data_IF_649180906022
#
_entry.id   IF_649180906022
#
_cell.length_a   1.000
_cell.length_b   1.000
_cell.length_c   1.000
_cell.angle_alpha   90.00
_cell.angle_beta   90.00
_cell.angle_gamma   90.00
#
_symmetry.space_group_name_H-M   'P 1'
#
loop_
_entity.id
_entity.type
_entity.pdbx_description
1 polymer ?
#
# COMPACT_ATOMS: atom_id res chain seq x y z
N UNK A 1 -7.51 1.71 23.74
CA UNK A 1 -7.84 0.72 24.41
C UNK A 1 -7.89 1.61 26.04
N UNK A 2 -8.55 0.79 26.47
CA UNK A 2 -8.92 1.18 28.44
C UNK A 2 -7.98 -0.37 28.87
N UNK A 3 -7.12 -0.70 29.59
CA UNK A 3 -6.51 -1.33 30.05
C UNK A 3 -5.57 -0.92 31.51
N UNK A 4 -5.18 -2.05 32.48
CA UNK A 4 -4.23 -1.71 33.37
C UNK A 4 -3.11 -2.25 33.09
N UNK A 5 -1.86 -1.88 33.13
CA UNK A 5 -0.60 -2.51 33.21
C UNK A 5 -0.14 -1.87 34.72
N UNK A 6 0.51 -2.91 35.28
CA UNK A 6 0.93 -3.19 36.57
C UNK A 6 2.31 -3.90 35.82
N UNK A 7 3.49 -3.10 36.98
CA UNK A 7 4.53 -3.83 36.30
C UNK A 7 5.96 -3.10 38.02
N UNK A 8 6.14 -4.24 38.46
CA UNK A 8 7.15 -4.15 39.64
C UNK A 8 8.47 -3.76 39.28
N UNK A 9 8.94 -3.75 37.99
CA UNK A 9 10.49 -3.23 38.01
C UNK A 9 10.15 -1.57 37.52
N UNK A 10 8.83 -1.00 36.91
CA UNK A 10 9.05 -0.05 37.53
C UNK A 10 9.58 1.57 38.24
N UNK A 11 10.20 1.97 38.76
CA UNK A 11 10.57 2.80 40.06
C UNK A 11 9.32 3.93 40.40
N UNK A 12 9.13 4.07 41.17
CA UNK A 12 8.23 5.37 41.13
C UNK A 12 9.16 6.42 41.85
N UNK A 13 8.95 7.73 41.88
CA UNK A 13 9.21 8.90 42.39
C UNK A 13 8.58 8.69 43.91
N UNK A 14 9.41 9.64 44.64
CA UNK A 14 9.22 10.20 46.13
C UNK A 14 7.53 10.22 46.18
N UNK A 15 6.83 11.14 45.10
CA UNK A 15 5.44 11.63 45.53
C UNK A 15 4.26 10.21 44.64
N UNK A 16 5.17 9.38 44.31
CA UNK A 16 4.39 8.22 43.89
C UNK A 16 3.55 8.73 42.22
N UNK A 17 3.49 9.14 41.50
CA UNK A 17 3.04 9.87 40.62
C UNK A 17 3.34 10.02 39.58
N UNK A 18 5.35 9.86 39.56
CA UNK A 18 5.90 10.19 38.14
C UNK A 18 6.86 8.27 38.17
N UNK A 19 6.66 8.59 37.16
CA UNK A 19 7.87 7.22 36.18
C UNK A 19 9.18 7.76 36.32
N UNK A 20 10.26 7.18 36.78
CA UNK A 20 11.51 7.73 36.77
C UNK A 20 12.22 6.92 35.72
N UNK A 21 11.97 5.59 35.03
CA UNK A 21 13.24 5.06 34.12
C UNK A 21 12.19 5.41 32.72
N UNK A 22 12.63 6.36 32.16
CA UNK A 22 12.21 6.19 30.44
C UNK A 22 12.79 5.34 29.35
N UNK A 23 13.88 4.69 30.15
CA UNK A 23 14.58 3.05 29.03
C UNK A 23 13.44 2.39 29.21
N UNK A 24 13.45 2.20 30.44
CA UNK A 24 12.22 1.07 31.03
C UNK A 24 10.70 1.00 30.32
N UNK A 25 10.22 2.29 30.86
CA UNK A 25 8.84 2.41 30.29
C UNK A 25 9.31 2.29 28.71
N UNK A 26 10.02 2.75 27.77
CA UNK A 26 10.03 2.32 26.52
C UNK A 26 10.48 1.14 26.11
N UNK A 27 10.79 0.17 26.82
CA UNK A 27 11.27 -1.05 26.68
C UNK A 27 9.72 -1.85 27.01
N UNK A 28 8.74 -1.74 28.30
CA UNK A 28 7.60 -1.64 27.86
C UNK A 28 6.24 -1.73 26.90
N UNK A 29 6.87 -0.02 26.61
CA UNK A 29 6.05 0.34 25.54
C UNK A 29 5.97 -0.81 24.07
N UNK A 30 7.33 -1.23 23.93
CA UNK A 30 7.45 -2.19 22.54
C UNK A 30 7.02 -3.45 23.15
N UNK A 31 7.39 -3.83 24.00
CA UNK A 31 6.72 -5.56 24.64
C UNK A 31 5.19 -5.12 24.21
N UNK A 32 4.54 -4.40 24.94
CA UNK A 32 3.13 -4.20 24.93
C UNK A 32 2.85 -3.99 23.02
N UNK A 33 3.03 -3.12 22.63
CA UNK A 33 3.28 -2.95 20.64
C UNK A 33 2.97 -4.25 20.00
N UNK A 34 4.28 -5.17 20.76
CA UNK A 34 4.09 -6.33 19.96
C UNK A 34 3.35 -7.45 20.47
N UNK A 35 2.86 -7.55 21.37
CA UNK A 35 2.04 -8.57 21.66
C UNK A 35 0.49 -8.00 21.68
N UNK A 36 0.58 -6.62 21.49
CA UNK A 36 -1.20 -6.49 21.08
C UNK A 36 -1.33 -6.46 19.75
N UNK A 37 -0.29 -6.21 18.71
CA UNK A 37 0.32 -6.49 17.28
C UNK A 37 -0.14 -8.09 16.95
N UNK A 38 0.35 -8.96 17.70
CA UNK A 38 0.04 -10.49 17.83
C UNK A 38 -1.04 -10.99 17.71
N UNK A 39 -1.68 -10.57 18.99
CA UNK A 39 -3.20 -11.10 19.62
C UNK A 39 -4.04 -10.26 18.13
N UNK A 40 -3.71 -8.99 17.53
CA UNK A 40 -4.79 -8.54 16.85
C UNK A 40 -4.64 -9.59 15.21
N UNK A 41 -3.14 -9.75 15.03
CA UNK A 41 -2.86 -10.59 13.78
C UNK A 41 -3.76 -12.09 14.16
N UNK A 42 -3.59 -12.81 15.60
CA UNK A 42 -4.06 -13.52 16.08
C UNK A 42 -5.72 -13.78 16.00
N UNK A 43 -6.31 -12.26 15.99
CA UNK A 43 -7.74 -11.88 16.16
C UNK A 43 -8.13 -12.29 14.45
N UNK A 44 -7.49 -11.61 13.68
CA UNK A 44 -7.52 -11.73 12.12
C UNK A 44 -7.78 -13.13 11.24
N UNK A 45 -6.67 -13.90 11.93
CA UNK A 45 -6.60 -15.31 11.28
C UNK A 45 -7.99 -16.34 11.91
N UNK A 46 -8.86 -15.55 13.32
CA UNK A 46 -9.22 -16.54 13.80
C UNK A 46 -11.01 -16.33 13.48
N UNK A 47 -11.13 -15.03 13.41
CA UNK A 47 -12.70 -14.47 12.63
C UNK A 47 -12.31 -13.14 11.58
N UNK A 48 -12.48 -13.64 10.47
CA UNK A 48 -12.00 -12.80 9.64
C UNK A 48 -13.34 -11.85 9.25
N UNK A 49 -14.49 -11.92 9.51
CA UNK A 49 -15.59 -11.01 9.51
C UNK A 49 -15.34 -9.91 10.78
N UNK A 50 -15.56 -10.80 12.36
CA UNK A 50 -15.28 -9.65 12.87
C UNK A 50 -14.16 -8.78 13.25
N UNK A 51 -12.92 -9.47 12.65
CA UNK A 51 -11.63 -8.69 12.15
C UNK A 51 -11.75 -7.48 11.11
N UNK A 52 -12.48 -7.73 10.52
CA UNK A 52 -13.12 -6.86 9.47
C UNK A 52 -13.87 -5.44 9.66
N UNK A 53 -15.14 -6.01 10.97
CA UNK A 53 -15.69 -5.05 11.51
C UNK A 53 -14.80 -3.85 12.45
N UNK A 54 -13.78 -4.69 13.35
CA UNK A 54 -13.17 -4.13 13.99
C UNK A 54 -11.87 -3.40 13.10
N UNK A 55 -11.60 -3.50 12.25
CA UNK A 55 -10.37 -3.38 11.24
C UNK A 55 -10.96 -2.03 10.55
N UNK A 56 -12.57 -1.60 10.29
CA UNK A 56 -13.13 -0.01 9.65
C UNK A 56 -13.17 0.58 10.81
N UNK A 57 -13.85 0.20 12.01
CA UNK A 57 -13.57 1.25 13.16
C UNK A 57 -12.17 1.90 13.78
N UNK A 58 -11.17 1.01 13.67
CA UNK A 58 -10.15 1.34 14.07
C UNK A 58 -8.77 1.00 12.95
N UNK A 59 -8.92 1.43 11.20
CA UNK A 59 -8.07 1.77 10.32
C UNK A 59 -6.91 2.97 10.39
N UNK A 60 -8.09 3.58 10.98
CA UNK A 60 -7.01 5.01 10.75
C UNK A 60 -6.07 5.40 12.28
N UNK A 61 -5.96 4.32 13.06
CA UNK A 61 -4.76 4.14 14.09
C UNK A 61 -3.41 3.53 13.60
N UNK A 62 -3.05 2.16 12.86
CA UNK A 62 -2.78 1.69 12.26
C UNK A 62 -1.97 2.34 11.15
N UNK A 63 -2.99 3.35 10.38
CA UNK A 63 -2.14 3.83 9.48
C UNK A 63 -1.33 5.29 9.86
N UNK A 64 -2.06 6.06 10.89
CA UNK A 64 -1.38 6.48 11.50
C UNK A 64 -0.06 6.45 12.35
N UNK A 65 -0.23 5.13 12.60
CA UNK A 65 1.18 4.65 13.50
C UNK A 65 2.18 4.02 12.45
N UNK A 66 1.80 3.70 11.79
CA UNK A 66 2.78 3.98 10.56
C UNK A 66 3.29 5.61 9.64
N UNK A 67 2.57 6.01 9.72
CA UNK A 67 3.22 7.40 9.07
C UNK A 67 3.63 8.24 10.18
N UNK A 68 3.75 7.88 11.41
CA UNK A 68 4.47 8.32 12.56
C UNK A 68 5.71 7.94 13.00
N UNK A 69 5.78 6.68 12.91
CA UNK A 69 7.45 6.19 13.35
C UNK A 69 7.98 5.98 12.04
N UNK A 70 9.27 6.23 12.11
CA UNK A 70 10.52 6.45 11.50
C UNK A 70 10.82 5.16 11.43
N UNK A 71 10.70 3.70 12.42
CA UNK A 71 11.57 2.61 12.22
C UNK A 71 10.67 1.60 11.17
N UNK A 72 11.37 0.92 10.58
CA UNK A 72 10.83 0.52 9.34
C UNK A 72 10.17 -1.16 9.96
N UNK A 73 11.11 -1.62 10.75
CA UNK A 73 10.22 -2.88 11.69
C UNK A 73 8.84 -2.31 12.11
N UNK A 74 8.91 -1.69 13.20
CA UNK A 74 7.68 -1.06 13.32
C UNK A 74 6.63 -0.33 12.64
N UNK A 75 6.67 0.05 11.14
CA UNK A 75 5.83 0.12 10.15
C UNK A 75 5.18 -0.76 9.39
N UNK A 76 6.52 -2.32 9.41
CA UNK A 76 5.93 -3.83 9.14
C UNK A 76 5.45 -4.60 9.97
N UNK A 77 5.56 -4.30 10.96
CA UNK A 77 4.48 -5.12 12.19
C UNK A 77 2.87 -4.55 12.50
N UNK A 78 3.03 -3.00 11.65
CA UNK A 78 1.76 -2.65 12.14
C UNK A 78 1.45 -2.78 10.63
N UNK A 79 1.94 -2.51 9.21
CA UNK A 79 1.03 -2.83 7.95
C UNK A 79 1.03 -4.54 8.30
N UNK A 80 1.26 -5.48 8.58
CA UNK A 80 0.49 -6.95 9.17
C UNK A 80 -1.19 -6.48 9.28
N UNK A 81 -1.29 -5.66 10.40
CA UNK A 81 -2.75 -5.32 10.28
C UNK A 81 -3.72 -4.71 9.62
N UNK A 82 -3.26 -4.39 8.98
CA UNK A 82 -3.74 -3.33 7.11
C UNK A 82 -4.45 -4.35 6.56
N UNK A 83 -5.63 -3.88 5.92
CA UNK A 83 -6.58 -4.83 4.65
C UNK A 83 -6.51 -3.68 4.01
N UNK A 84 -6.49 -4.68 2.46
CA UNK A 84 -6.77 -4.12 1.19
C UNK A 84 -7.75 -4.45 0.30
N UNK A 85 -8.29 -3.92 -0.72
CA UNK A 85 -9.17 -4.54 -1.78
C UNK A 85 -8.21 -4.73 -2.55
N UNK A 86 -8.33 -6.14 -3.14
CA UNK A 86 -7.42 -6.49 -4.44
C UNK A 86 -7.92 -6.69 -5.40
N UNK A 87 -7.02 -6.40 -6.93
CA UNK A 87 -8.04 -7.12 -8.29
C UNK A 87 -8.03 -8.10 -8.35
N UNK A 88 -7.13 -9.00 -7.74
CA UNK A 88 -7.94 -10.71 -7.54
C UNK A 88 -9.07 -10.94 -6.83
N UNK A 89 -9.61 -10.20 -6.08
CA UNK A 89 -10.85 -10.60 -5.32
C UNK A 89 -11.73 -9.82 -5.28
N UNK A 90 -12.97 -10.69 -5.01
CA UNK A 90 -14.55 -9.68 -5.23
C UNK A 90 -14.43 -8.68 -4.35
N UNK A 91 -14.60 -7.09 -4.55
CA UNK A 91 -15.20 -6.07 -3.97
C UNK A 91 -15.51 -6.37 -2.22
N UNK A 92 -14.61 -5.90 -1.43
CA UNK A 92 -15.15 -5.76 0.22
C UNK A 92 -14.36 -7.40 0.68
N UNK A 93 -13.87 -8.09 -0.16
CA UNK A 93 -13.21 -8.95 0.48
C UNK A 93 -11.83 -8.79 0.55
N UNK A 94 -11.23 -8.36 1.88
CA UNK A 94 -9.90 -7.44 1.92
C UNK A 94 -9.21 -8.57 2.19
N UNK A 95 -7.95 -8.46 1.27
CA UNK A 95 -6.79 -9.22 2.02
C UNK A 95 -5.50 -8.44 2.86
N UNK A 96 -4.57 -8.82 3.55
CA UNK A 96 -3.36 -8.60 4.32
C UNK A 96 -2.49 -8.50 2.97
N UNK A 97 -0.95 -7.80 3.40
CA UNK A 97 0.51 -7.62 2.82
C UNK A 97 0.74 -8.82 2.97
N UNK A 98 0.35 -9.88 3.51
CA UNK A 98 0.96 -10.82 3.75
C UNK A 98 0.66 -12.34 2.54
N UNK A 99 -1.28 -12.03 2.58
CA UNK A 99 -2.05 -12.56 1.69
C UNK A 99 -1.21 -12.47 0.28
N UNK A 100 -1.30 -10.86 0.06
CA UNK A 100 -0.87 -10.68 -1.17
C UNK A 100 0.83 -11.23 -1.54
N UNK A 101 1.60 -11.06 -0.73
CA UNK A 101 2.83 -11.82 -1.28
C UNK A 101 2.72 -13.27 -1.21
N UNK A 102 2.17 -13.63 -1.11
CA UNK A 102 2.03 -15.62 -0.82
C UNK A 102 0.84 -15.59 -2.19
N UNK A 103 0.50 -14.78 -2.79
CA UNK A 103 -0.24 -14.79 -4.44
C UNK A 103 0.71 -13.92 -5.35
N UNK A 104 2.30 -13.42 -5.35
CA UNK A 104 2.78 -12.99 -6.28
C UNK A 104 3.52 -13.71 -6.98
N UNK A 105 3.67 -13.78 -8.43
CA UNK A 105 3.82 -14.32 -9.50
C UNK A 105 5.21 -14.23 -9.36
N UNK A 106 6.42 -15.12 -10.21
CA UNK A 106 7.84 -14.82 -10.05
C UNK A 106 8.22 -13.64 -10.65
N UNK A 107 7.48 -13.46 -11.34
CA UNK A 107 7.99 -12.12 -12.28
C UNK A 107 7.79 -10.80 -11.58
N UNK A 108 6.53 -10.61 -10.51
CA UNK A 108 6.77 -9.62 -9.99
C UNK A 108 7.15 -8.85 -9.08
N UNK A 109 7.95 -8.22 -8.89
CA UNK A 109 9.26 -8.00 -7.99
C UNK A 109 8.44 -6.80 -7.02
N UNK A 110 7.99 -6.65 -6.59
CA UNK A 110 6.86 -5.23 -6.20
C UNK A 110 5.53 -5.45 -5.44
N UNK A 111 5.20 -5.23 -4.79
CA UNK A 111 3.88 -4.42 -4.38
C UNK A 111 3.16 -4.02 -5.15
N UNK A 112 2.19 -4.05 -6.05
CA UNK A 112 1.52 -2.82 -6.71
C UNK A 112 0.44 -2.68 -6.05
N UNK A 113 -0.22 -1.19 -5.86
CA UNK A 113 -0.96 -0.65 -5.63
C UNK A 113 -1.65 0.56 -6.68
N UNK A 114 -2.81 0.50 -6.34
CA UNK A 114 -3.26 2.02 -7.50
C UNK A 114 -4.98 2.41 -6.11
N UNK A 115 -4.57 3.90 -6.40
CA UNK A 115 -5.05 4.75 -5.65
C UNK A 115 -6.14 5.10 -6.81
N UNK A 116 -7.60 5.21 -6.46
CA UNK A 116 -9.09 5.40 -7.28
C UNK A 116 -9.86 5.76 -6.54
N UNK A 117 -10.82 6.57 -6.55
CA UNK A 117 -11.91 6.70 -5.95
C UNK A 117 -13.03 6.11 -5.45
N UNK A 118 -13.30 4.78 -6.24
CA UNK A 118 -13.80 3.62 -6.12
C UNK A 118 -13.36 2.56 -7.15
N UNK A 119 -14.17 1.05 -6.50
CA UNK A 119 -13.97 -0.23 -6.76
C UNK A 119 -14.02 -0.06 -8.72
N UNK A 120 -15.28 0.23 -9.03
CA UNK A 120 -15.29 0.58 -10.78
C UNK A 120 -14.29 1.56 -11.34
N UNK A 121 -13.86 2.52 -10.54
CA UNK A 121 -12.56 3.32 -11.60
C UNK A 121 -10.95 2.71 -11.38
N UNK A 122 -11.14 1.95 -10.25
CA UNK A 122 -10.06 1.11 -10.64
C UNK A 122 -9.41 0.10 -11.35
N UNK A 123 -11.11 -0.96 -11.46
CA UNK A 123 -10.83 -1.61 -12.55
C UNK A 123 -10.71 -1.54 -14.16
N UNK A 124 -11.50 0.15 -14.15
CA UNK A 124 -11.73 0.32 -15.62
C UNK A 124 -10.18 1.63 -16.18
N UNK A 125 -9.53 1.44 -14.82
CA UNK A 125 -8.09 2.77 -14.70
C UNK A 125 -7.36 2.15 -16.28
N UNK A 126 -7.21 3.30 -17.05
CA UNK A 126 -5.69 2.68 -18.19
C UNK A 126 -4.89 2.37 -17.49
N UNK A 127 -4.32 2.81 -16.35
CA UNK A 127 -3.46 2.24 -15.86
C UNK A 127 -3.44 0.85 -15.37
N UNK A 128 -4.40 0.21 -14.83
CA UNK A 128 -4.51 -0.85 -14.15
C UNK A 128 -4.35 -2.02 -15.56
N UNK A 129 -4.91 -1.67 -16.74
CA UNK A 129 -5.19 -2.12 -18.30
C UNK A 129 -3.68 -3.37 -18.38
N UNK A 130 -2.83 -1.80 -18.26
CA UNK A 130 -1.20 -2.33 -18.63
C UNK A 130 -1.11 -3.28 -17.38
N UNK A 131 -1.01 -3.27 -16.20
CA UNK A 131 -0.43 -4.13 -15.27
C UNK A 131 -1.42 -5.66 -15.28
N UNK A 132 -2.50 -5.39 -15.41
CA UNK A 132 -3.74 -6.50 -15.90
C UNK A 132 -2.99 -7.95 -16.53
N UNK A 133 -2.52 -6.74 -17.80
CA UNK A 133 -1.83 -7.87 -18.85
C UNK A 133 -0.48 -8.80 -18.70
N UNK A 134 0.01 -8.08 -17.73
CA UNK A 134 1.00 -8.55 -16.98
C UNK A 134 0.79 -10.24 -16.03
N UNK A 135 -0.58 -9.91 -15.79
CA UNK A 135 -1.39 -10.98 -14.87
C UNK A 135 -1.02 -10.50 -13.37
N UNK A 136 -0.33 -9.55 -12.99
CA UNK A 136 -0.09 -8.55 -11.82
C UNK A 136 -1.27 -8.57 -10.94
N UNK A 137 -0.88 -8.77 -9.94
CA UNK A 137 -2.01 -8.56 -8.53
C UNK A 137 -1.99 -6.98 -8.27
N UNK A 138 -2.53 -6.54 -8.01
CA UNK A 138 -2.70 -4.76 -7.48
C UNK A 138 -3.67 -4.68 -6.65
N UNK A 139 -3.06 -4.15 -5.39
CA UNK A 139 -3.55 -3.71 -4.29
C UNK A 139 -4.86 -2.15 -4.32
N UNK A 140 -5.57 -1.98 -4.34
CA UNK A 140 -6.68 -0.87 -4.47
C UNK A 140 -7.21 -0.32 -3.29
N UNK A 141 -6.58 1.17 -3.45
CA UNK A 141 -6.75 1.96 -2.26
C UNK A 141 -7.73 3.40 -2.72
N UNK A 142 -8.92 3.75 -2.07
CA UNK A 142 -9.53 4.26 -2.07
C UNK A 142 -9.43 5.83 -1.56
N UNK A 143 -9.05 5.55 -0.18
CA UNK A 143 -8.51 7.13 0.50
C UNK A 143 -7.56 7.82 0.52
N UNK A 144 -7.67 9.22 -0.04
CA UNK A 144 -6.76 9.49 -0.19
C UNK A 144 -5.47 9.66 0.74
N UNK A 145 -5.30 9.41 1.48
CA UNK A 145 -4.45 9.11 2.76
C UNK A 145 -3.61 7.96 2.72
N UNK A 146 -4.10 6.85 1.92
CA UNK A 146 -3.72 4.97 1.13
C UNK A 146 -2.81 5.28 0.58
N UNK A 147 -2.20 6.62 -0.03
CA UNK A 147 -1.04 6.58 -1.06
C UNK A 147 -0.06 6.83 0.24
N UNK A 148 -0.31 7.97 0.26
CA UNK A 148 0.84 9.17 1.17
C UNK A 148 1.15 7.22 2.42
N UNK A 149 0.54 6.82 3.18
CA UNK A 149 0.49 5.86 3.97
C UNK A 149 1.08 4.50 3.43
N UNK A 150 1.23 4.07 1.73
CA UNK A 150 1.81 3.37 0.97
C UNK A 150 3.31 3.38 0.70
N UNK A 151 3.57 5.12 0.18
CA UNK A 151 4.81 5.70 0.67
C UNK A 151 5.68 5.19 1.21
N UNK A 152 5.43 6.02 2.71
CA UNK A 152 6.07 5.71 3.99
C UNK A 152 5.95 4.47 4.47
N UNK A 153 5.46 3.73 3.98
CA UNK A 153 5.74 2.50 3.94
C UNK A 153 6.82 1.58 3.70
N UNK A 154 7.00 2.15 2.50
CA UNK A 154 7.97 2.06 1.43
C UNK A 154 8.55 0.39 0.49
N UNK A 155 8.72 0.19 1.86
CA UNK A 155 8.63 -1.78 1.24
C UNK A 155 8.04 -2.93 3.07
N UNK A 156 7.92 -3.98 2.61
CA UNK A 156 7.63 -4.95 3.56
C UNK A 156 7.59 -6.45 2.90
N UNK A 157 8.28 -6.52 3.83
CA UNK A 157 9.10 -8.84 3.62
C UNK A 157 10.10 -8.26 2.45
N UNK A 158 11.00 -7.03 2.68
CA UNK A 158 11.71 -6.81 1.21
C UNK A 158 11.46 -6.46 0.00
N UNK A 159 9.97 -6.30 0.12
CA UNK A 159 9.21 -5.82 -1.39
C UNK A 159 8.74 -4.59 -1.33
N UNK A 160 9.25 -3.80 -2.02
CA UNK A 160 8.68 -2.48 -2.13
C UNK A 160 7.38 -2.33 -2.61
N UNK A 161 6.91 -1.28 -2.29
CA UNK A 161 5.92 -1.25 -2.33
C UNK A 161 5.84 0.44 -3.56
N UNK A 162 4.79 0.06 -4.87
CA UNK A 162 4.67 0.93 -5.97
C UNK A 162 3.93 1.16 -6.25
N UNK A 163 3.21 2.32 -6.89
CA UNK A 163 1.79 2.64 -7.70
C UNK A 163 1.86 2.18 -9.30
N UNK A 164 1.10 1.59 -9.13
CA UNK A 164 1.19 1.46 -10.95
C UNK A 164 1.87 2.22 -12.17
N UNK A 165 1.31 3.65 -11.94
CA UNK A 165 1.54 4.74 -12.14
C UNK A 165 3.35 4.85 -12.53
N UNK A 166 4.45 4.54 -11.57
CA UNK A 166 5.18 4.83 -11.34
C UNK A 166 6.01 3.26 -12.14
N UNK A 167 5.28 2.18 -11.85
CA UNK A 167 6.11 1.18 -13.07
C UNK A 167 5.65 1.27 -14.34
N UNK A 168 5.12 1.84 -14.88
CA UNK A 168 4.44 1.72 -16.02
C UNK A 168 5.34 3.46 -16.46
N UNK A 169 6.01 4.41 -15.93
CA UNK A 169 6.47 4.84 -16.17
C UNK A 169 8.27 4.79 -16.43
N UNK A 170 8.33 3.58 -15.66
CA UNK A 170 9.71 2.70 -15.08
C UNK A 170 9.90 1.63 -16.46
N UNK A 171 8.63 1.29 -17.42
CA UNK A 171 8.08 0.16 -18.36
C UNK A 171 8.65 0.79 -19.86
N UNK A 172 8.02 2.15 -19.78
CA UNK A 172 8.32 2.89 -21.16
C UNK A 172 9.25 3.57 -21.41
N UNK A 173 10.40 3.37 -20.44
CA UNK A 173 12.00 3.87 -20.56
C UNK A 173 12.43 2.59 -21.19
N UNK A 174 12.14 1.42 -20.95
CA UNK A 174 12.56 -0.04 -21.67
C UNK A 174 12.03 -0.79 -22.39
N UNK A 175 11.11 -0.48 -23.02
CA UNK A 175 10.48 -1.05 -24.35
C UNK A 175 9.61 0.54 -24.92
N UNK A 176 10.44 0.58 -26.44
CA UNK A 176 9.50 0.72 -26.95
C UNK A 176 9.12 0.37 -28.46
N UNK A 177 8.33 -1.27 -27.87
CA UNK A 177 7.45 -2.08 -28.49
C UNK A 177 6.19 -1.73 -28.73
N UNK A 178 6.36 -1.28 -30.51
CA UNK A 178 5.03 -1.09 -30.77
C UNK A 178 4.34 -2.04 -30.70
N UNK A 179 2.66 -1.79 -30.31
CA UNK A 179 1.64 -3.03 -30.48
C UNK A 179 1.40 -3.15 -31.90
N UNK A 180 2.40 -4.16 -32.39
CA UNK A 180 1.92 -4.23 -34.02
C UNK A 180 0.71 -5.16 -33.72
N UNK A 181 -0.68 -5.14 -34.05
CA UNK A 181 -1.25 -6.18 -34.36
C UNK A 181 -2.78 -5.92 -34.26
N UNK A 182 -3.46 -4.44 -34.45
CA UNK A 182 -4.65 -4.02 -34.51
C UNK A 182 -4.78 -3.58 -36.15
N UNK A 183 -5.56 -4.18 -37.45
CA UNK A 183 -6.17 -3.47 -38.58
C UNK A 183 -7.27 -2.60 -38.49
N UNK A 184 -7.23 -1.35 -37.08
CA UNK A 184 -7.54 -0.46 -36.28
C UNK A 184 -6.28 0.40 -36.27
N UNK A 185 -5.29 0.49 -35.86
CA UNK A 185 -4.43 1.35 -35.55
C UNK A 185 -3.91 2.31 -36.29
N UNK A 186 -3.62 3.59 -36.10
CA UNK A 186 -2.68 4.57 -37.39
C UNK A 186 -1.57 3.76 -37.78
N UNK A 187 -0.91 4.45 -39.28
CA UNK A 187 0.40 4.07 -39.88
C UNK A 187 1.36 4.69 -38.69
N UNK A 188 2.83 4.47 -39.08
CA UNK A 188 3.75 4.81 -38.42
C UNK A 188 3.58 6.56 -38.74
N UNK A 189 3.30 6.60 -40.13
CA UNK A 189 3.35 7.93 -40.82
C UNK A 189 1.83 8.90 -40.34
N UNK A 190 1.26 8.59 -40.06
CA UNK A 190 -0.02 9.18 -39.63
C UNK A 190 0.06 9.38 -37.89
N UNK A 191 0.74 8.12 -37.36
CA UNK A 191 0.70 8.18 -35.73
C UNK A 191 2.09 9.60 -35.66
N UNK A 192 3.30 9.62 -36.30
CA UNK A 192 3.64 10.71 -36.16
C UNK A 192 3.55 12.14 -36.36
N UNK A 193 2.40 11.99 -37.80
CA UNK A 193 1.96 13.23 -37.81
C UNK A 193 0.96 14.07 -36.69
N UNK A 194 0.59 12.89 -36.58
CA UNK A 194 -0.58 13.31 -34.76
C UNK A 194 -0.13 13.54 -33.41
N UNK A 195 1.33 13.14 -33.56
CA UNK A 195 2.07 12.92 -32.69
C UNK A 195 2.24 14.60 -32.38
N UNK A 196 3.18 14.92 -33.74
CA UNK A 196 3.43 16.28 -34.08
C UNK A 196 2.24 17.44 -33.93
N UNK A 197 1.54 17.19 -34.48
CA UNK A 197 0.29 18.03 -34.39
C UNK A 197 -0.33 18.64 -32.92
N UNK A 198 -0.45 17.59 -31.99
CA UNK A 198 -0.86 17.15 -30.57
C UNK A 198 0.28 18.47 -29.99
N UNK A 199 2.11 17.87 -29.91
CA UNK A 199 2.92 18.59 -29.28
C UNK A 199 2.70 20.20 -29.92
N UNK A 200 2.14 20.95 -30.81
CA UNK A 200 2.15 21.61 -31.19
C UNK A 200 0.96 22.54 -30.44
N UNK A 201 -0.22 21.77 -30.39
CA UNK A 201 -1.29 22.51 -29.87
C UNK A 201 -1.33 22.64 -28.54
N UNK A 202 -0.53 21.69 -27.74
CA UNK A 202 -0.31 21.97 -26.20
C UNK A 202 0.79 22.63 -25.98
N UNK A 203 1.47 22.75 -27.13
CA UNK A 203 2.66 23.27 -26.73
C UNK A 203 3.35 23.33 -25.34
N UNK A 204 3.65 24.25 -24.31
CA UNK A 204 4.51 23.97 -23.11
C UNK A 204 3.60 23.51 -22.18
N UNK A 205 2.56 22.97 -22.37
CA UNK A 205 1.93 21.98 -21.52
C UNK A 205 2.07 20.72 -21.09
N UNK A 206 2.18 20.35 -22.15
CA UNK A 206 3.03 18.58 -22.16
C UNK A 206 4.23 18.51 -22.56
N UNK A 207 5.43 17.96 -22.02
CA UNK A 207 7.28 17.72 -22.28
C UNK A 207 7.14 16.81 -23.76
N UNK A 208 6.10 15.42 -23.56
CA UNK A 208 6.10 14.38 -24.56
C UNK A 208 4.19 14.19 -24.99
N UNK A 209 4.33 13.76 -26.10
CA UNK A 209 3.50 12.65 -26.65
C UNK A 209 4.25 11.15 -27.53
N UNK A 210 3.97 10.46 -26.68
CA UNK A 210 4.62 8.65 -26.98
C UNK A 210 3.20 8.36 -27.73
#
# INVERSE_FOLDING_TARGET
>A
MSSVVDSEDVPLNLSRELLQDSNLIRKIRLLLTQRITRFLQEQAKKDKPKYQEFYEDYKLFFKEGIVRTADQGEKEDIAKLLRFDSSREEHGNLISLDEYIERMTPEQKHVYYLAGPSRELCENSPYYEAIKQKGYEVLFVYESHDEVLLMQLAEFDKKKLKSVESELETDTKKDDTILEGDTRSLSQDEANTLKQWLLKQFGDKIKNVK
#
